data_IF_892195670538
#
_entry.id   IF_892195670538
#
_cell.length_a   1.000
_cell.length_b   1.000
_cell.length_c   1.000
_cell.angle_alpha   90.00
_cell.angle_beta   90.00
_cell.angle_gamma   90.00
#
_symmetry.space_group_name_H-M   'P 1'
#
loop_
_entity.id
_entity.type
_entity.pdbx_description
1 polymer ?
#
# COMPACT_ATOMS: atom_id res chain seq x y z
N UNK A 1 -42.40 -14.51 55.06
CA UNK A 1 -43.23 -15.22 53.89
C UNK A 1 -42.28 -14.74 53.00
N UNK A 2 -42.24 -15.48 51.69
CA UNK A 2 -41.86 -15.72 50.70
C UNK A 2 -40.90 -14.22 50.08
N UNK A 3 -39.70 -14.55 49.71
CA UNK A 3 -38.70 -15.12 48.61
C UNK A 3 -38.52 -14.04 47.50
N UNK A 4 -38.05 -13.41 46.97
CA UNK A 4 -37.19 -13.33 45.67
C UNK A 4 -37.90 -13.14 44.45
N UNK A 5 -37.70 -11.98 43.87
CA UNK A 5 -37.75 -11.38 42.61
C UNK A 5 -36.16 -10.65 42.25
N UNK A 6 -35.29 -11.56 41.52
CA UNK A 6 -34.52 -10.52 40.42
C UNK A 6 -33.74 -8.97 40.57
N UNK A 7 -32.78 -8.50 40.84
CA UNK A 7 -31.47 -8.68 39.75
C UNK A 7 -31.53 -8.05 38.08
N UNK A 8 -32.17 -7.06 38.64
CA UNK A 8 -31.94 -6.06 37.05
C UNK A 8 -31.68 -4.97 37.02
N UNK A 9 -31.03 -4.61 38.15
CA UNK A 9 -30.77 -2.95 37.68
C UNK A 9 -28.81 -2.99 37.56
N UNK A 10 -28.82 -3.98 36.66
CA UNK A 10 -27.21 -4.18 36.25
C UNK A 10 -27.40 -4.14 34.83
N UNK A 11 -27.88 -3.98 33.47
CA UNK A 11 -27.61 -4.40 32.60
C UNK A 11 -28.36 -3.55 31.50
N UNK A 12 -28.33 -2.05 31.51
CA UNK A 12 -28.40 -1.13 30.98
C UNK A 12 -27.44 0.55 30.93
N UNK A 13 -26.14 -0.08 30.43
CA UNK A 13 -24.97 0.78 29.99
C UNK A 13 -24.00 -0.27 29.19
N UNK A 14 -24.38 -0.99 28.26
CA UNK A 14 -23.43 -1.72 27.32
C UNK A 14 -23.98 -2.08 26.11
N UNK A 15 -24.97 -1.16 25.26
CA UNK A 15 -25.91 -1.35 24.36
C UNK A 15 -25.61 0.71 23.21
N UNK A 16 -24.32 1.36 23.84
CA UNK A 16 -24.14 2.51 22.90
C UNK A 16 -22.89 2.31 22.62
N UNK A 17 -22.56 1.25 22.61
CA UNK A 17 -20.81 1.26 21.49
C UNK A 17 -20.50 0.75 20.28
N UNK A 18 -21.79 0.13 19.68
CA UNK A 18 -22.14 -0.09 18.42
C UNK A 18 -22.16 1.31 17.99
N UNK A 19 -21.31 1.98 17.71
CA UNK A 19 -20.69 2.87 16.99
C UNK A 19 -20.93 2.31 15.36
N UNK A 20 -22.02 1.98 14.74
CA UNK A 20 -21.74 1.92 13.21
C UNK A 20 -21.86 3.27 12.62
N UNK A 21 -20.26 3.28 11.91
CA UNK A 21 -19.90 4.55 11.43
C UNK A 21 -20.95 4.94 10.62
N UNK A 22 -21.83 5.41 10.95
CA UNK A 22 -23.23 5.85 9.89
C UNK A 22 -22.83 6.85 9.11
N UNK A 23 -22.75 6.92 8.15
CA UNK A 23 -21.98 7.94 7.01
C UNK A 23 -23.22 9.41 7.24
N UNK A 24 -23.06 10.08 7.49
CA UNK A 24 -23.45 11.30 8.14
C UNK A 24 -23.70 12.30 6.60
N UNK A 25 -22.75 12.14 5.39
CA UNK A 25 -22.67 12.85 4.52
C UNK A 25 -23.86 13.11 3.21
N UNK A 26 -24.57 13.36 2.55
CA UNK A 26 -25.54 13.85 2.25
C UNK A 26 -24.90 13.91 0.80
N UNK A 27 -24.27 13.20 -0.17
CA UNK A 27 -23.58 12.98 -1.28
C UNK A 27 -23.39 11.96 -1.80
N UNK A 28 -23.40 12.00 -3.35
CA UNK A 28 -23.63 10.81 -4.29
C UNK A 28 -22.39 9.66 -3.99
N UNK A 29 -22.89 8.43 -4.19
CA UNK A 29 -21.77 7.11 -4.01
C UNK A 29 -20.49 7.70 -5.02
N UNK A 30 -19.42 6.29 -4.42
CA UNK A 30 -18.02 6.31 -5.17
C UNK A 30 -18.25 6.41 -6.29
N UNK A 31 -19.27 5.81 -6.96
CA UNK A 31 -19.70 5.51 -8.50
C UNK A 31 -20.74 6.70 -8.94
N UNK A 32 -20.31 7.77 -8.47
CA UNK A 32 -20.85 9.31 -9.10
C UNK A 32 -20.87 9.55 -10.07
N UNK A 33 -20.07 8.86 -11.36
CA UNK A 33 -20.38 9.09 -12.75
C UNK A 33 -20.68 7.70 -13.30
N UNK A 34 -21.24 7.15 -14.39
CA UNK A 34 -20.99 5.92 -14.89
C UNK A 34 -19.67 5.11 -15.41
N UNK A 35 -19.38 6.14 -15.39
CA UNK A 35 -17.33 5.83 -15.72
C UNK A 35 -16.58 5.68 -14.30
N UNK A 36 -17.14 5.96 -13.26
CA UNK A 36 -16.28 5.81 -11.86
C UNK A 36 -17.13 4.52 -11.61
N UNK A 37 -18.12 4.13 -11.95
CA UNK A 37 -18.79 2.91 -11.32
C UNK A 37 -18.47 1.71 -12.11
N UNK A 38 -18.34 2.10 -13.32
CA UNK A 38 -17.63 1.01 -14.26
C UNK A 38 -16.39 0.94 -14.27
N UNK A 39 -15.52 1.77 -13.76
CA UNK A 39 -13.87 1.53 -13.17
C UNK A 39 -13.50 0.68 -11.81
N UNK A 40 -14.68 1.35 -10.58
CA UNK A 40 -14.50 1.18 -9.83
C UNK A 40 -14.82 -0.19 -9.47
N UNK A 41 -15.63 -0.65 -10.31
CA UNK A 41 -16.08 -2.54 -10.01
C UNK A 41 -15.04 -3.55 -10.74
N UNK A 42 -14.56 -2.75 -11.99
CA UNK A 42 -13.25 -3.61 -12.13
C UNK A 42 -12.27 -3.40 -11.71
N UNK A 43 -12.03 -2.50 -10.78
CA UNK A 43 -10.72 -1.92 -9.59
C UNK A 43 -11.00 -3.19 -8.72
N UNK A 44 -12.42 -3.15 -8.06
CA UNK A 44 -12.71 -3.70 -6.95
C UNK A 44 -12.20 -5.92 -7.37
N UNK A 45 -12.63 -6.08 -8.62
CA UNK A 45 -12.71 -7.33 -9.25
C UNK A 45 -11.05 -7.72 -9.61
N UNK A 46 -10.32 -6.79 -9.55
CA UNK A 46 -8.84 -6.93 -9.86
C UNK A 46 -8.18 -7.29 -8.15
N UNK A 47 -8.41 -6.53 -7.69
CA UNK A 47 -8.44 -6.27 -6.33
C UNK A 47 -8.50 -7.21 -5.47
N UNK A 48 -9.94 -8.27 -5.89
CA UNK A 48 -10.16 -9.20 -5.05
C UNK A 48 -9.45 -10.40 -5.56
N UNK A 49 -8.94 -10.46 -7.06
CA UNK A 49 -8.36 -11.60 -7.43
C UNK A 49 -7.09 -11.55 -7.08
N UNK A 50 -6.56 -10.53 -6.45
CA UNK A 50 -5.07 -10.32 -5.64
C UNK A 50 -5.13 -11.06 -4.34
N UNK A 51 -6.03 -11.20 -3.92
CA UNK A 51 -6.57 -11.37 -2.39
C UNK A 51 -7.24 -10.18 -1.33
N UNK A 52 -7.27 -9.16 -2.44
CA UNK A 52 -7.35 -8.43 -1.38
C UNK A 52 -9.05 -8.46 -0.78
N UNK A 53 -9.34 -7.89 0.16
CA UNK A 53 -10.07 -7.98 0.88
C UNK A 53 -11.05 -6.50 0.57
N UNK A 54 -11.84 -6.46 -0.44
CA UNK A 54 -12.40 -4.99 -0.88
C UNK A 54 -13.99 -4.54 -0.03
N UNK A 55 -13.96 -3.72 0.77
CA UNK A 55 -15.07 -3.26 0.56
C UNK A 55 -14.94 -1.53 0.64
N UNK A 56 -15.86 -0.67 -0.84
CA UNK A 56 -15.43 0.50 -1.16
C UNK A 56 -16.87 1.31 -0.20
N UNK A 57 -17.80 -0.05 0.02
CA UNK A 57 -19.39 1.04 1.21
C UNK A 57 -18.66 1.19 2.49
N UNK A 58 -17.93 0.38 3.32
CA UNK A 58 -17.96 -0.13 4.76
C UNK A 58 -16.49 0.84 4.88
N UNK A 59 -16.39 1.99 6.20
CA UNK A 59 -15.38 2.30 6.57
C UNK A 59 -14.67 1.26 7.80
N UNK A 60 -15.85 0.28 7.79
CA UNK A 60 -15.22 -0.50 9.34
C UNK A 60 -13.80 -1.35 8.77
N UNK A 61 -13.77 -2.05 7.56
CA UNK A 61 -12.60 -3.11 6.91
C UNK A 61 -11.52 -2.19 7.02
N UNK A 62 -11.20 -0.65 7.07
CA UNK A 62 -10.27 0.51 7.58
C UNK A 62 -9.93 0.66 8.88
N UNK A 63 -10.70 0.19 9.70
CA UNK A 63 -10.30 -0.04 11.29
C UNK A 63 -9.39 -1.03 11.63
N UNK A 64 -9.08 -2.36 10.52
CA UNK A 64 -8.48 -3.11 10.51
C UNK A 64 -7.54 -3.14 9.40
N UNK A 65 -6.99 -2.48 8.71
CA UNK A 65 -6.05 -2.58 7.19
C UNK A 65 -5.01 -3.23 6.82
N UNK A 66 -4.32 -4.16 8.22
CA UNK A 66 -3.46 -5.07 8.54
C UNK A 66 -4.17 -6.33 7.72
N UNK A 67 -5.61 -6.41 7.83
CA UNK A 67 -6.14 -7.69 7.51
C UNK A 67 -6.56 -7.76 5.59
N UNK A 68 -6.21 -6.12 5.13
CA UNK A 68 -6.25 -6.11 3.64
C UNK A 68 -4.85 -6.84 3.32
N UNK A 69 -4.08 -7.08 3.36
CA UNK A 69 -2.82 -7.16 2.77
C UNK A 69 -3.00 -8.36 2.53
N UNK A 70 -3.00 -9.41 1.37
CA UNK A 70 -2.48 -10.78 1.15
C UNK A 70 -1.52 -10.96 1.50
N UNK A 71 -0.92 -12.05 2.05
CA UNK A 71 0.63 -12.57 1.95
C UNK A 71 1.55 -12.29 0.54
N UNK A 72 2.51 -12.33 0.84
CA UNK A 72 3.75 -11.74 -0.18
C UNK A 72 3.66 -12.67 -1.43
N UNK A 73 3.55 -14.03 -1.04
CA UNK A 73 3.95 -15.19 -1.93
C UNK A 73 2.75 -15.08 -2.70
N UNK A 74 1.28 -14.79 -2.46
CA UNK A 74 0.52 -14.74 -2.85
C UNK A 74 0.13 -13.36 -4.54
N UNK A 75 0.57 -12.94 -4.50
CA UNK A 75 1.12 -11.71 -5.28
C UNK A 75 2.33 -11.53 -6.26
N UNK A 76 3.27 -12.73 -6.04
CA UNK A 76 4.44 -12.80 -6.81
C UNK A 76 3.99 -13.11 -8.08
N UNK A 77 3.39 -13.56 -9.09
CA UNK A 77 3.13 -13.83 -10.06
C UNK A 77 2.75 -12.97 -11.54
N UNK A 78 3.47 -13.05 -12.62
CA UNK A 78 3.29 -12.28 -13.35
C UNK A 78 1.69 -11.82 -13.79
N UNK A 79 0.89 -12.92 -13.24
CA UNK A 79 -0.59 -12.44 -13.50
C UNK A 79 -1.12 -11.83 -13.20
N UNK A 80 -0.81 -11.57 -11.39
CA UNK A 80 -1.15 -11.07 -10.06
C UNK A 80 -0.74 -9.43 -10.40
N UNK A 81 0.64 -9.22 -10.89
CA UNK A 81 1.15 -8.02 -11.07
C UNK A 81 0.32 -7.60 -12.40
N UNK A 82 -0.43 -7.87 -13.15
CA UNK A 82 -0.57 -7.44 -14.29
C UNK A 82 -2.49 -7.31 -13.61
N UNK A 83 -3.20 -7.86 -12.66
CA UNK A 83 -4.04 -7.61 -12.30
C UNK A 83 -3.92 -6.30 -10.93
N UNK A 84 -2.97 -6.34 -10.56
CA UNK A 84 -2.79 -4.99 -9.78
C UNK A 84 -2.25 -3.89 -10.39
N UNK A 85 -1.77 -3.26 -11.93
CA UNK A 85 -1.47 -3.02 -12.39
C UNK A 85 -3.04 -2.27 -12.92
N UNK A 86 -3.98 -3.41 -13.44
CA UNK A 86 -5.31 -3.18 -14.27
C UNK A 86 -5.63 -2.28 -12.88
N UNK A 87 -5.72 -2.47 -11.86
CA UNK A 87 -6.63 -1.89 -10.30
C UNK A 87 -5.70 -0.73 -10.07
N UNK A 88 -4.86 -0.21 -10.19
CA UNK A 88 -4.24 1.17 -10.30
C UNK A 88 -4.63 1.89 -11.71
N UNK A 89 -4.46 1.38 -13.00
CA UNK A 89 -5.37 1.80 -13.75
C UNK A 89 -6.84 2.39 -13.37
N UNK A 90 -7.75 1.34 -13.05
CA UNK A 90 -9.15 1.60 -12.82
C UNK A 90 -9.10 2.81 -11.90
N UNK A 91 -8.86 2.88 -10.72
CA UNK A 91 -8.90 3.20 -9.53
C UNK A 91 -8.29 5.32 -9.77
N UNK A 92 -7.10 5.13 -10.37
CA UNK A 92 -6.93 6.46 -11.07
C UNK A 92 -8.12 6.97 -12.12
N UNK A 93 -8.98 6.23 -12.78
CA UNK A 93 -10.10 6.69 -13.41
C UNK A 93 -10.90 7.11 -12.33
N UNK A 94 -11.37 6.45 -11.22
CA UNK A 94 -12.48 6.46 -10.25
C UNK A 94 -11.45 8.26 -9.53
N UNK A 95 -10.52 7.99 -9.49
CA UNK A 95 -10.40 9.53 -8.94
C UNK A 95 -9.88 10.82 -9.57
N UNK A 96 -9.91 10.27 -10.65
CA UNK A 96 -9.83 11.34 -11.55
C UNK A 96 -11.51 11.69 -12.41
N UNK A 97 -12.28 11.10 -11.94
CA UNK A 97 -13.88 11.23 -12.03
C UNK A 97 -14.29 11.68 -10.56
N UNK A 98 -13.77 11.66 -9.53
CA UNK A 98 -14.02 11.88 -8.70
C UNK A 98 -13.93 13.26 -8.32
N UNK A 99 -12.62 13.46 -8.59
CA UNK A 99 -11.79 15.11 -7.99
C UNK A 99 -11.50 15.97 -9.29
N UNK A 100 -12.19 15.47 -10.94
CA UNK A 100 -11.96 15.85 -12.31
C UNK A 100 -13.45 16.64 -11.94
N UNK A 101 -13.53 17.46 -10.87
CA UNK A 101 -13.76 18.82 -10.87
C UNK A 101 -13.13 19.64 -10.46
N UNK A 102 -12.26 19.94 -10.18
CA UNK A 102 -11.61 20.44 -9.24
C UNK A 102 -10.70 21.89 -9.90
N UNK A 103 -11.09 21.83 -10.84
CA UNK A 103 -10.48 22.89 -11.67
C UNK A 103 -11.38 24.46 -11.60
N UNK A 104 -12.74 24.18 -11.78
CA UNK A 104 -13.91 25.06 -11.39
C UNK A 104 -15.39 24.41 -11.17
N UNK A 105 -15.26 23.11 -10.32
CA UNK A 105 -16.74 23.11 -9.43
C UNK A 105 -15.84 22.17 -8.20
N UNK A 106 -16.84 22.07 -6.89
CA UNK A 106 -16.25 21.27 -5.63
C UNK A 106 -16.66 19.56 -6.35
N UNK A 107 -15.46 19.22 -5.52
CA UNK A 107 -15.81 17.38 -5.89
C UNK A 107 -17.13 16.61 -5.71
N UNK A 108 -16.65 15.90 -6.83
CA UNK A 108 -18.62 14.80 -6.83
C UNK A 108 -18.28 13.67 -6.57
N UNK A 109 -17.61 13.24 -5.75
CA UNK A 109 -17.73 12.28 -4.35
C UNK A 109 -17.48 12.90 -3.25
N UNK A 110 -18.18 11.82 -2.19
CA UNK A 110 -18.21 12.49 -1.00
C UNK A 110 -16.75 12.10 -0.05
N UNK A 111 -16.00 12.96 0.59
CA UNK A 111 -15.04 12.56 1.68
C UNK A 111 -14.61 11.32 1.72
N UNK A 112 -15.17 10.69 2.67
CA UNK A 112 -15.37 9.24 2.82
C UNK A 112 -14.84 8.46 1.78
N UNK A 113 -15.45 8.88 0.32
CA UNK A 113 -15.40 7.81 -0.83
C UNK A 113 -14.04 7.98 -1.50
N UNK A 114 -14.00 9.67 -1.28
CA UNK A 114 -12.32 10.14 -2.14
C UNK A 114 -11.31 9.27 -1.12
N UNK A 115 -11.55 9.39 0.44
CA UNK A 115 -10.58 9.00 1.74
C UNK A 115 -10.49 7.11 0.80
N UNK A 116 -11.32 6.81 1.18
CA UNK A 116 -11.65 4.82 0.52
C UNK A 116 -10.67 4.39 -0.48
N UNK A 117 -11.12 5.90 -1.79
CA UNK A 117 -10.39 5.42 -3.24
C UNK A 117 -8.88 5.33 -2.49
N UNK A 118 -8.35 6.08 -2.34
CA UNK A 118 -6.99 6.91 -2.26
C UNK A 118 -6.40 5.71 -1.07
N UNK A 119 -7.13 5.43 0.07
CA UNK A 119 -6.47 4.00 0.74
C UNK A 119 -6.41 2.58 -0.50
N UNK A 120 -6.99 2.02 -1.25
CA UNK A 120 -6.85 1.34 -1.95
C UNK A 120 -5.99 1.48 -3.28
N UNK A 121 -5.93 2.72 -3.11
CA UNK A 121 -5.07 3.26 -4.42
C UNK A 121 -3.33 3.06 -3.85
N UNK A 122 -3.22 3.65 -2.74
CA UNK A 122 -2.41 3.21 -1.97
C UNK A 122 -1.49 1.65 -2.02
N UNK A 123 -2.60 1.15 -1.14
CA UNK A 123 -2.30 -0.18 -0.78
C UNK A 123 -2.24 -1.19 -2.70
N UNK A 124 -2.77 -0.81 -3.37
CA UNK A 124 -2.27 -1.17 -5.07
C UNK A 124 -0.65 -1.02 -5.41
N UNK A 125 -0.74 0.37 -5.31
CA UNK A 125 1.22 0.44 -5.22
C UNK A 125 2.01 -0.19 -4.38
N UNK A 126 1.35 -0.18 -2.93
CA UNK A 126 2.35 -1.24 -2.17
C UNK A 126 2.29 -2.55 -2.88
N UNK A 127 1.59 -2.98 -2.75
CA UNK A 127 1.51 -4.54 -3.81
C UNK A 127 2.21 -4.47 -4.96
N UNK A 128 1.81 -3.39 -5.79
CA UNK A 128 2.54 -3.39 -7.55
C UNK A 128 4.15 -3.94 -6.35
N UNK A 129 4.57 -2.96 -5.51
CA UNK A 129 5.90 -2.83 -5.13
C UNK A 129 7.06 -3.81 -4.61
N UNK A 130 5.64 -4.74 -3.90
CA UNK A 130 6.12 -6.24 -3.12
C UNK A 130 6.35 -7.17 -4.45
N UNK A 131 5.32 -6.99 -5.52
CA UNK A 131 5.38 -7.81 -6.49
C UNK A 131 7.09 -8.24 -7.61
N UNK A 132 7.58 -6.89 -7.52
CA UNK A 132 8.39 -6.62 -8.24
C UNK A 132 9.54 -6.72 -7.80
N UNK A 133 9.52 -7.14 -6.28
CA UNK A 133 10.63 -7.09 -5.32
C UNK A 133 10.40 -8.84 -5.41
N UNK A 134 9.48 -9.04 -5.75
CA UNK A 134 9.42 -10.44 -5.46
C UNK A 134 10.10 -11.74 -6.84
N UNK A 135 10.21 -10.67 -7.68
CA UNK A 135 10.66 -11.05 -9.04
C UNK A 135 9.49 -12.59 -9.34
N UNK A 136 9.23 -12.62 -9.96
CA UNK A 136 7.79 -13.66 -10.71
C UNK A 136 8.11 -14.68 -10.94
N UNK A 137 9.37 -14.59 -12.03
CA UNK A 137 10.10 -15.40 -12.75
C UNK A 137 11.25 -15.91 -12.37
N UNK A 138 11.70 -15.80 -11.19
CA UNK A 138 13.20 -15.92 -10.60
C UNK A 138 12.53 -17.51 -10.12
N UNK A 139 13.38 -18.33 -10.05
CA UNK A 139 13.21 -19.44 -9.16
C UNK A 139 14.16 -19.58 -7.72
N UNK A 140 15.04 -18.55 -7.60
CA UNK A 140 15.42 -18.37 -6.59
C UNK A 140 15.51 -16.60 -6.22
N UNK A 141 14.44 -16.52 -5.34
CA UNK A 141 13.78 -15.14 -4.99
C UNK A 141 15.16 -14.80 -3.95
N UNK A 142 15.46 -13.58 -4.96
CA UNK A 142 16.55 -12.39 -4.56
C UNK A 142 16.45 -12.16 -2.96
N UNK A 143 14.85 -11.39 -3.27
CA UNK A 143 14.69 -10.89 -2.26
C UNK A 143 13.47 -11.86 -1.07
N UNK A 144 13.52 -11.06 0.63
CA UNK A 144 12.61 -12.05 0.66
C UNK A 144 11.77 -11.35 1.96
N UNK A 145 10.75 -11.35 1.20
CA UNK A 145 9.31 -10.00 2.09
C UNK A 145 8.64 -11.23 2.77
N UNK A 146 8.76 -10.66 4.52
CA UNK A 146 7.42 -11.62 5.06
C UNK A 146 6.66 -10.53 5.58
N UNK A 147 5.05 -10.65 5.96
CA UNK A 147 4.15 -9.78 6.48
C UNK A 147 3.74 -11.00 7.61
N UNK A 148 4.07 -9.73 8.66
CA UNK A 148 3.08 -10.97 9.61
C UNK A 148 2.70 -9.51 11.09
N UNK A 149 1.11 -9.12 10.62
CA UNK A 149 1.02 -7.83 11.58
C UNK A 149 0.64 -8.04 13.05
N UNK A 150 0.74 -9.91 13.08
CA UNK A 150 1.08 -9.74 14.33
C UNK A 150 2.12 -10.41 15.21
N UNK A 151 3.05 -9.95 14.48
CA UNK A 151 4.99 -10.38 15.22
C UNK A 151 4.86 -9.49 16.54
N UNK A 152 5.59 -10.13 17.77
CA UNK A 152 5.76 -9.65 18.94
C UNK A 152 6.80 -8.59 18.76
N UNK A 153 7.49 -8.36 17.32
CA UNK A 153 8.27 -7.21 16.79
C UNK A 153 7.61 -6.01 16.62
N UNK A 154 6.31 -5.79 16.65
CA UNK A 154 5.85 -4.18 16.16
C UNK A 154 5.87 -3.96 14.97
N UNK A 155 6.81 -4.83 13.94
CA UNK A 155 6.97 -4.18 12.53
C UNK A 155 5.92 -5.65 11.89
N UNK A 156 5.42 -4.99 10.78
CA UNK A 156 4.71 -6.20 10.02
C UNK A 156 5.11 -6.65 9.04
N UNK A 157 6.03 -5.75 8.39
CA UNK A 157 7.02 -6.49 7.07
C UNK A 157 8.75 -6.75 7.91
N UNK A 158 9.04 -8.07 6.86
CA UNK A 158 10.87 -8.05 6.81
C UNK A 158 11.07 -7.82 5.79
N UNK A 159 12.44 -7.24 5.83
CA UNK A 159 13.00 -7.66 4.45
C UNK A 159 14.22 -7.74 4.32
N UNK A 160 14.76 -9.02 3.23
CA UNK A 160 16.45 -9.07 3.30
C UNK A 160 16.20 -10.00 1.76
N UNK A 161 17.75 -10.15 1.78
CA UNK A 161 17.97 -11.18 0.37
C UNK A 161 18.32 -12.66 0.86
N UNK A 162 18.42 -13.64 -0.13
CA UNK A 162 18.44 -14.81 -0.06
C UNK A 162 20.32 -15.26 1.01
N UNK A 163 20.42 -16.20 0.81
CA UNK A 163 21.84 -16.86 1.43
C UNK A 163 22.40 -16.85 0.19
N UNK A 164 22.25 -17.16 -0.97
CA UNK A 164 22.99 -16.86 -2.13
C UNK A 164 23.33 -15.52 -2.44
N UNK A 165 22.41 -14.75 -2.37
CA UNK A 165 23.37 -13.19 -2.66
C UNK A 165 24.02 -12.69 -1.71
N UNK A 166 23.45 -13.08 -0.33
CA UNK A 166 24.34 -12.66 0.68
C UNK A 166 25.69 -12.83 0.82
N UNK A 167 26.19 -14.51 0.14
CA UNK A 167 27.16 -15.48 0.16
C UNK A 167 28.36 -14.31 -0.75
N UNK A 168 27.34 -13.84 -2.51
CA UNK A 168 27.62 -13.27 -3.35
C UNK A 168 28.23 -11.88 -2.39
N UNK A 169 27.86 -11.14 -1.67
CA UNK A 169 27.71 -9.78 -1.19
C UNK A 169 28.77 -10.28 -0.13
N UNK A 170 28.89 -11.21 0.89
CA UNK A 170 30.23 -11.15 1.90
C UNK A 170 31.66 -11.89 0.96
N UNK A 171 31.34 -12.40 -0.12
CA UNK A 171 32.72 -12.43 -1.00
C UNK A 171 33.12 -11.29 -1.92
N UNK A 172 32.55 -10.32 -1.80
CA UNK A 172 33.01 -9.05 -2.51
C UNK A 172 33.59 -7.87 -1.70
N UNK A 173 34.98 -7.99 -1.64
CA UNK A 173 35.95 -7.43 -1.20
C UNK A 173 35.94 -5.98 -0.85
N UNK A 174 35.15 -5.11 -2.44
CA UNK A 174 34.96 -3.89 -2.55
C UNK A 174 33.71 -3.65 -2.16
N UNK A 175 32.83 -2.81 -1.23
CA UNK A 175 31.70 -2.48 -1.23
C UNK A 175 31.53 -1.64 -2.50
N UNK A 176 31.98 -0.36 -2.97
CA UNK A 176 31.41 -0.07 -3.35
C UNK A 176 31.26 -0.97 -5.20
N UNK A 177 31.28 -2.13 -5.07
CA UNK A 177 31.07 -3.13 -5.94
C UNK A 177 29.80 -4.13 -5.83
N UNK A 178 29.42 -3.95 -4.17
CA UNK A 178 28.39 -4.65 -3.97
C UNK A 178 26.88 -4.33 -4.84
N UNK A 179 26.56 -3.39 -5.84
CA UNK A 179 25.55 -3.85 -6.78
C UNK A 179 25.77 -4.31 -7.68
N UNK A 180 26.76 -5.18 -8.17
CA UNK A 180 27.70 -6.13 -9.00
C UNK A 180 26.86 -7.56 -8.44
N UNK A 181 26.69 -7.62 -7.05
CA UNK A 181 26.32 -9.12 -6.86
C UNK A 181 24.70 -9.46 -7.42
N UNK A 182 23.73 -8.21 -7.78
CA UNK A 182 22.74 -7.89 -8.14
C UNK A 182 22.50 -8.20 -9.63
N UNK A 183 21.50 -8.68 -10.37
CA UNK A 183 21.27 -8.62 -11.53
C UNK A 183 20.78 -7.06 -11.95
N UNK A 184 20.48 -6.82 -13.53
CA UNK A 184 20.06 -5.58 -13.77
C UNK A 184 18.83 -5.79 -13.80
N UNK A 185 17.71 -6.67 -13.41
CA UNK A 185 16.22 -7.55 -13.05
C UNK A 185 16.05 -7.21 -11.60
N UNK A 186 17.26 -7.62 -10.38
CA UNK A 186 17.13 -7.01 -9.03
C UNK A 186 16.98 -6.05 -8.62
N UNK A 187 18.23 -5.08 -9.78
CA UNK A 187 18.84 -3.61 -9.21
C UNK A 187 17.63 -3.19 -10.04
N UNK A 188 16.84 -3.23 -11.12
CA UNK A 188 15.37 -2.61 -11.43
C UNK A 188 14.36 -2.58 -10.51
N UNK A 189 14.21 -3.61 -9.79
CA UNK A 189 13.28 -4.19 -8.53
C UNK A 189 13.17 -3.03 -7.49
N UNK A 190 14.59 -3.04 -7.19
CA UNK A 190 14.44 -1.88 -5.78
C UNK A 190 14.34 -0.62 -6.16
N UNK A 191 14.48 -0.69 -7.66
CA UNK A 191 14.50 1.23 -8.05
C UNK A 191 12.76 1.38 -8.48
N UNK A 192 12.34 0.64 -8.33
CA UNK A 192 10.46 0.69 -8.66
C UNK A 192 9.88 0.33 -7.89
N UNK A 193 10.61 -0.30 -6.35
CA UNK A 193 9.18 -0.69 -5.64
C UNK A 193 9.58 0.52 -4.81
N UNK A 194 11.03 1.56 -5.12
CA UNK A 194 10.96 2.59 -3.87
C UNK A 194 10.67 3.66 -4.73
N UNK A 195 10.60 3.64 -5.85
CA UNK A 195 9.57 4.63 -6.71
C UNK A 195 8.42 4.37 -6.67
N UNK A 196 7.73 3.40 -6.60
CA UNK A 196 6.14 2.94 -6.12
C UNK A 196 5.96 3.39 -4.84
N UNK A 197 6.66 3.52 -3.55
CA UNK A 197 6.57 3.22 -2.05
C UNK A 197 6.30 4.87 -1.92
N UNK A 198 7.85 5.48 -2.24
CA UNK A 198 7.62 6.84 -1.35
C UNK A 198 8.26 7.91 -2.78
N UNK A 199 8.27 7.87 -4.41
CA UNK A 199 8.87 8.37 -5.30
C UNK A 199 9.96 8.78 -5.45
N UNK A 200 10.75 7.52 -4.22
CA UNK A 200 12.22 7.54 -4.47
C UNK A 200 13.16 7.57 -5.69
N UNK A 201 14.09 8.16 -6.30
CA UNK A 201 15.13 8.15 -6.84
C UNK A 201 16.25 7.65 -6.64
N UNK A 202 16.00 6.38 -6.88
CA UNK A 202 16.88 5.45 -6.30
C UNK A 202 18.19 4.99 -7.69
N UNK A 203 19.60 4.69 -7.49
CA UNK A 203 20.37 4.23 -8.86
C UNK A 203 21.85 3.83 -7.96
N UNK A 204 22.57 2.67 -8.48
CA UNK A 204 23.40 2.19 -8.02
C UNK A 204 24.79 3.04 -8.41
N UNK A 205 25.73 3.19 -7.24
CA UNK A 205 26.68 4.15 -6.42
C UNK A 205 27.57 4.04 -7.60
N UNK A 206 27.67 2.62 -8.16
CA UNK A 206 28.84 2.13 -9.10
C UNK A 206 28.90 3.16 -10.90
N UNK A 207 29.65 3.32 -10.94
CA UNK A 207 29.80 4.05 -12.48
C UNK A 207 30.17 3.44 -13.60
N UNK A 208 30.48 1.79 -13.40
CA UNK A 208 30.54 0.96 -14.44
C UNK A 208 29.28 -0.07 -14.27
N UNK A 209 28.10 0.53 -13.78
CA UNK A 209 26.72 -0.09 -14.15
C UNK A 209 26.44 0.76 -14.70
N UNK A 210 25.56 0.38 -16.24
CA UNK A 210 24.45 0.71 -17.13
C UNK A 210 23.88 1.81 -16.11
N UNK A 211 23.35 2.94 -16.32
CA UNK A 211 22.20 3.46 -15.67
C UNK A 211 20.57 3.09 -15.91
N UNK A 212 19.93 3.15 -15.05
CA UNK A 212 18.81 2.30 -14.49
C UNK A 212 17.87 3.54 -14.39
N UNK A 213 16.95 3.80 -14.87
CA UNK A 213 15.90 4.33 -14.29
C UNK A 213 14.51 3.41 -13.68
N UNK A 214 13.75 4.14 -12.85
CA UNK A 214 12.49 4.00 -12.58
C UNK A 214 11.33 3.27 -14.09
N UNK A 215 10.82 2.42 -14.49
CA UNK A 215 9.83 2.12 -15.08
C UNK A 215 8.75 2.03 -15.04
N UNK A 216 8.13 2.85 -13.45
CA UNK A 216 7.35 3.01 -12.97
C UNK A 216 7.00 4.65 -13.01
N UNK A 217 7.88 5.51 -13.99
CA UNK A 217 7.73 7.15 -14.05
C UNK A 217 7.10 7.61 -14.80
N UNK A 218 5.92 7.23 -15.07
CA UNK A 218 4.58 7.39 -15.89
C UNK A 218 3.16 6.99 -15.54
N UNK A 219 1.94 7.19 -16.33
CA UNK A 219 0.72 6.48 -16.19
C UNK A 219 0.95 4.98 -16.71
N UNK A 220 0.19 4.18 -15.71
CA UNK A 220 -1.02 4.84 -14.55
C UNK A 220 -0.04 5.23 -13.15
N UNK A 221 1.24 5.69 -12.75
CA UNK A 221 1.78 5.49 -11.98
C UNK A 221 1.82 7.12 -11.67
N UNK A 222 0.97 7.59 -11.02
CA UNK A 222 0.84 9.54 -10.80
C UNK A 222 1.22 9.86 -9.51
N UNK A 223 1.42 9.25 -8.83
CA UNK A 223 2.58 9.56 -7.06
C UNK A 223 2.72 8.23 -6.21
N UNK A 224 2.92 7.97 -4.98
CA UNK A 224 3.60 6.97 -4.80
C UNK A 224 2.26 6.23 -3.61
N UNK A 225 2.32 5.17 -3.17
CA UNK A 225 1.53 4.31 -2.07
C UNK A 225 1.43 5.59 -0.97
N UNK A 226 2.55 6.03 -0.14
CA UNK A 226 2.48 6.82 0.60
C UNK A 226 2.28 8.27 0.83
N UNK A 227 2.21 8.70 -0.25
CA UNK A 227 0.97 10.17 -1.09
C UNK A 227 -0.32 9.77 -0.90
N UNK A 228 -0.91 8.75 -1.35
CA UNK A 228 -2.12 8.26 -1.50
C UNK A 228 -2.66 7.44 0.00
N UNK A 229 -1.62 7.06 0.89
CA UNK A 229 -2.34 6.67 2.10
C UNK A 229 -2.24 8.50 3.04
N UNK A 230 -1.16 9.03 3.14
CA UNK A 230 -1.43 10.51 4.06
C UNK A 230 -2.44 11.23 3.13
N UNK A 231 -3.28 11.07 1.96
CA UNK A 231 -4.62 11.94 1.23
C UNK A 231 -5.65 11.13 1.59
N UNK A 232 -6.00 9.68 2.19
CA UNK A 232 -6.33 9.31 2.57
C UNK A 232 -7.02 9.47 4.51
N UNK A 233 -5.72 9.07 4.70
CA UNK A 233 -6.10 9.94 6.57
C UNK A 233 -6.25 11.11 6.50
N UNK A 234 -5.65 12.04 5.48
CA UNK A 234 -6.26 13.51 5.74
C UNK A 234 -8.19 14.00 5.54
N UNK A 235 -8.39 12.95 4.59
CA UNK A 235 -9.80 12.60 4.09
C UNK A 235 -10.63 12.27 5.28
N UNK A 236 -10.11 10.66 5.96
CA UNK A 236 -10.87 9.70 6.91
C UNK A 236 -10.55 10.68 7.97
N UNK A 237 -9.79 11.22 8.56
CA UNK A 237 -9.15 11.69 10.31
C UNK A 237 -10.42 12.14 10.96
N UNK A 238 -11.53 12.35 10.75
CA UNK A 238 -12.70 13.45 10.82
C UNK A 238 -13.86 12.87 11.55
N UNK A 239 -14.15 11.46 10.92
CA UNK A 239 -15.38 10.52 10.98
C UNK A 239 -15.25 9.79 12.00
N UNK A 240 -14.09 9.12 12.96
CA UNK A 240 -13.73 8.63 13.97
C UNK A 240 -12.63 8.55 14.52
N UNK A 241 -12.05 8.79 15.92
CA UNK A 241 -10.92 8.30 16.59
C UNK A 241 -9.98 6.82 16.17
N UNK A 242 -10.98 5.88 16.16
CA UNK A 242 -10.48 4.40 16.09
C UNK A 242 -9.53 4.42 14.53
N UNK A 243 -10.64 5.18 13.19
CA UNK A 243 -10.25 4.77 12.05
C UNK A 243 -9.11 5.50 12.10
N UNK A 244 -8.91 6.83 11.95
CA UNK A 244 -7.73 7.98 12.20
C UNK A 244 -6.54 7.09 13.10
N UNK A 245 -6.33 6.40 14.15
CA UNK A 245 -5.21 5.85 14.48
C UNK A 245 -5.21 4.46 13.94
N UNK A 246 -6.06 3.94 13.22
CA UNK A 246 -5.62 2.71 12.48
C UNK A 246 -4.94 3.09 11.13
N UNK A 247 -5.69 4.21 10.46
CA UNK A 247 -5.08 4.24 9.31
C UNK A 247 -3.46 5.24 9.40
N UNK A 248 -3.25 5.54 10.90
CA UNK A 248 -1.79 6.59 10.99
C UNK A 248 -1.00 5.28 11.30
N UNK A 249 -1.66 3.99 12.05
CA UNK A 249 -1.04 2.82 12.61
C UNK A 249 -0.12 2.16 11.12
N UNK A 250 -0.97 2.00 10.12
CA UNK A 250 -0.65 1.73 9.20
C UNK A 250 0.28 2.70 8.41
N UNK A 251 -0.06 3.19 8.15
CA UNK A 251 1.30 4.30 7.48
C UNK A 251 2.45 4.22 8.15
N UNK A 252 2.49 4.44 9.52
CA UNK A 252 3.49 4.00 10.37
C UNK A 252 4.93 3.01 10.05
N UNK A 253 3.23 1.74 9.61
CA UNK A 253 3.93 0.52 9.17
C UNK A 253 4.70 0.08 7.47
N UNK A 254 4.01 0.97 6.98
CA UNK A 254 4.41 1.27 5.59
C UNK A 254 5.88 2.00 5.78
N UNK A 255 5.95 3.57 6.41
CA UNK A 255 7.18 4.15 6.51
C UNK A 255 8.74 3.22 7.03
N UNK A 256 7.69 2.68 7.95
CA UNK A 256 9.01 1.41 8.48
C UNK A 256 9.43 0.43 7.47
N UNK A 257 8.57 -0.09 6.79
CA UNK A 257 8.83 -1.20 5.67
C UNK A 257 9.74 -0.36 4.58
N UNK A 258 9.09 0.87 4.19
CA UNK A 258 10.43 2.08 3.49
C UNK A 258 11.81 1.73 3.75
N UNK A 259 11.54 2.83 4.97
CA UNK A 259 12.87 2.63 5.45
C UNK A 259 14.26 0.71 5.29
N UNK A 260 13.32 -0.22 5.68
CA UNK A 260 13.86 -1.56 6.14
C UNK A 260 14.57 -1.69 4.61
N UNK A 261 13.81 -1.00 3.54
CA UNK A 261 13.78 -1.57 1.91
C UNK A 261 15.12 -0.63 1.63
N UNK A 262 15.10 0.74 1.95
CA UNK A 262 15.95 1.92 1.95
C UNK A 262 17.31 1.82 2.54
N UNK A 263 17.31 1.30 3.85
CA UNK A 263 18.92 0.95 4.51
C UNK A 263 19.42 -0.53 4.08
N UNK A 264 19.07 -1.39 3.17
CA UNK A 264 19.25 -2.36 2.86
C UNK A 264 19.68 -2.28 1.74
N UNK A 265 18.81 -1.31 0.79
CA UNK A 265 19.69 -1.41 -0.43
C UNK A 265 20.95 -0.05 -0.69
N UNK A 266 20.75 1.27 0.32
CA UNK A 266 22.20 1.90 0.93
C UNK A 266 23.39 1.26 1.01
N UNK A 267 23.32 0.14 2.31
CA UNK A 267 24.12 -0.59 2.45
C UNK A 267 24.62 -1.55 0.78
N UNK A 268 24.15 -2.32 0.25
CA UNK A 268 24.21 -2.73 -0.98
C UNK A 268 24.99 -1.87 -1.91
N UNK A 269 25.08 -0.65 -1.95
CA UNK A 269 25.72 0.24 -2.55
C UNK A 269 24.67 1.11 -3.44
N UNK A 270 23.38 1.38 -3.51
CA UNK A 270 22.68 2.16 -3.90
C UNK A 270 22.56 3.42 -3.18
N UNK A 271 22.65 4.40 -3.93
CA UNK A 271 22.27 5.99 -3.58
C UNK A 271 20.78 6.56 -3.85
N UNK A 272 20.39 7.64 -2.79
CA UNK A 272 19.15 8.22 -2.89
C UNK A 272 19.01 9.59 -3.46
N UNK A 273 18.73 10.10 -4.68
CA UNK A 273 18.41 11.53 -4.25
C UNK A 273 16.56 12.08 -4.08
N UNK A 274 16.72 12.41 -2.80
CA UNK A 274 15.22 12.94 -2.77
C UNK A 274 14.07 13.75 -3.78
N UNK A 275 13.25 12.82 -4.68
CA UNK A 275 12.25 13.61 -5.26
C UNK A 275 11.28 15.11 -4.48
N UNK A 276 11.74 15.95 -5.00
CA UNK A 276 11.36 17.15 -4.01
C UNK A 276 9.70 16.54 -4.85
N UNK A 277 8.94 16.16 -3.57
CA UNK A 277 7.78 16.46 -3.38
C UNK A 277 6.45 17.90 -4.13
N UNK A 278 6.23 17.07 -5.66
CA UNK A 278 5.69 18.11 -6.20
C UNK A 278 3.96 18.07 -5.52
#
# INVERSE_FOLDING_TARGET
MTRILSLSVMLLILFSLIGCADREEDTTAIGSTPKADSALKEAEKNLKEVGVIVSFNDLGELAHPENLLPKPEDIASQEKQKKIANAITQLNIVISEIEQEAKMAPPIGSVSDRGIVHFYLGLAYLLDAISRLLLSDDPKTTFIIEYNPNANSGEWFTYGISNEVKAKLDSTKNPLEYPTAFTEKERQAIIDALDLISNAVVKPKLQNIKPQSSTVDGPPYLHSAMWHFKKSVGLLSDYNAELRDALKDFNDQIDKFELIIKQNAESWGFSYTSSQEG
#
